data_IF_835818991833
#
_entry.id   IF_835818991833
#
_cell.length_a   1.000
_cell.length_b   1.000
_cell.length_c   1.000
_cell.angle_alpha   90.00
_cell.angle_beta   90.00
_cell.angle_gamma   90.00
#
_symmetry.space_group_name_H-M   'P 1'
#
loop_
_entity.id
_entity.type
_entity.pdbx_description
1 polymer ?
#
# COMPACT_ATOMS: atom_id res chain seq x y z
N UNK A 1 5.95 20.77 7.00
CA UNK A 1 5.49 19.02 7.17
C UNK A 1 6.42 18.24 7.20
N UNK A 2 6.56 17.33 8.36
CA UNK A 2 7.39 16.34 7.99
C UNK A 2 7.02 15.29 7.47
N UNK A 3 8.33 14.89 5.66
CA UNK A 3 7.83 14.13 4.65
C UNK A 3 7.85 12.74 4.93
N UNK A 4 7.88 12.63 6.36
CA UNK A 4 8.02 10.69 6.70
C UNK A 4 6.18 10.31 6.92
N UNK A 5 5.55 10.96 6.85
CA UNK A 5 4.20 10.32 6.97
C UNK A 5 3.87 9.60 5.43
N UNK A 6 4.11 9.88 4.57
CA UNK A 6 3.99 9.86 3.16
C UNK A 6 4.62 8.40 2.52
N UNK A 7 5.60 8.25 3.09
CA UNK A 7 6.23 6.24 2.39
C UNK A 7 6.24 5.28 3.66
N UNK A 8 5.21 5.51 4.87
CA UNK A 8 5.16 4.98 5.51
C UNK A 8 3.44 3.43 5.02
N UNK A 9 2.71 4.51 4.81
CA UNK A 9 1.65 3.90 3.85
C UNK A 9 1.93 2.53 2.62
N UNK A 10 2.67 3.04 1.92
CA UNK A 10 2.72 1.93 0.67
C UNK A 10 3.42 0.83 1.22
N UNK A 11 4.84 0.86 2.38
CA UNK A 11 5.13 -0.15 3.24
C UNK A 11 4.12 -1.05 3.54
N UNK A 12 3.15 -0.57 4.37
CA UNK A 12 2.31 -1.37 5.24
C UNK A 12 1.61 -2.01 4.10
N UNK A 13 1.75 -1.82 2.82
CA UNK A 13 0.64 -2.32 1.62
C UNK A 13 1.22 -3.68 1.41
N UNK A 14 2.47 -3.38 1.00
CA UNK A 14 3.68 -4.21 0.47
C UNK A 14 3.44 -5.53 1.59
N UNK A 15 3.57 -5.27 3.27
CA UNK A 15 3.78 -6.18 3.51
C UNK A 15 2.22 -7.05 3.88
N UNK A 16 1.12 -6.65 4.18
CA UNK A 16 -0.08 -6.95 3.97
C UNK A 16 -0.55 -8.14 2.58
N UNK A 17 -0.11 -7.47 1.48
CA UNK A 17 0.60 -7.78 0.41
C UNK A 17 0.96 -9.41 0.45
N UNK A 18 2.32 -9.49 0.82
CA UNK A 18 2.76 -10.87 1.16
C UNK A 18 2.13 -11.40 1.95
N UNK A 19 1.57 -11.14 3.35
CA UNK A 19 0.76 -11.75 4.29
C UNK A 19 -0.52 -12.50 3.29
N UNK A 20 -0.88 -12.09 2.92
CA UNK A 20 -2.26 -12.29 1.55
C UNK A 20 -1.89 -13.52 1.06
N UNK A 21 -0.97 -13.77 0.46
CA UNK A 21 -0.40 -14.52 -0.58
C UNK A 21 0.03 -15.88 0.53
N UNK A 22 0.74 -15.07 1.85
CA UNK A 22 1.18 -16.31 2.47
C UNK A 22 -0.06 -17.34 2.80
N UNK A 23 -0.94 -16.30 3.56
CA UNK A 23 -2.83 -16.83 4.10
C UNK A 23 -3.21 -17.64 2.47
N UNK A 24 -3.19 -16.98 1.68
CA UNK A 24 -3.79 -17.96 -0.08
C UNK A 24 -3.24 -19.50 0.05
N UNK A 25 -1.84 -19.58 0.23
CA UNK A 25 -1.29 -21.05 -0.19
C UNK A 25 -1.21 -21.86 1.49
N UNK A 26 -1.65 -21.32 2.69
CA UNK A 26 -2.06 -22.36 3.69
C UNK A 26 -3.22 -22.25 3.97
N UNK A 27 -4.26 -22.09 2.76
CA UNK A 27 -5.77 -22.25 3.19
C UNK A 27 -6.58 -21.46 3.94
N UNK A 28 -6.07 -20.50 4.81
CA UNK A 28 -6.65 -19.39 5.26
C UNK A 28 -6.96 -17.92 4.77
N UNK A 29 -7.83 -17.46 5.57
CA UNK A 29 -8.69 -16.23 5.36
C UNK A 29 -7.68 -15.39 4.33
N UNK A 30 -7.07 -15.43 3.44
CA UNK A 30 -6.37 -14.37 3.35
C UNK A 30 -7.22 -13.43 2.38
N UNK A 31 -8.48 -13.27 1.82
CA UNK A 31 -9.14 -12.21 1.20
C UNK A 31 -9.24 -10.77 2.63
N UNK A 32 -9.18 -11.17 3.52
CA UNK A 32 -8.92 -9.57 4.47
C UNK A 32 -7.63 -9.21 4.28
N UNK A 33 -6.68 -10.15 4.02
CA UNK A 33 -5.33 -9.45 3.82
C UNK A 33 -4.64 -8.93 2.56
N UNK A 34 -5.75 -9.50 1.24
CA UNK A 34 -5.57 -9.05 0.27
C UNK A 34 -5.97 -8.05 -0.13
N UNK A 35 -7.49 -7.19 0.66
CA UNK A 35 -7.90 -6.22 0.42
C UNK A 35 -7.30 -5.18 1.21
N UNK A 36 -6.57 -5.26 2.41
CA UNK A 36 -6.15 -4.20 3.27
C UNK A 36 -4.60 -4.11 2.14
N UNK A 37 -4.21 -5.05 1.88
CA UNK A 37 -2.62 -5.04 1.13
C UNK A 37 -3.06 -4.07 -0.67
N UNK A 38 -4.52 -4.28 -1.01
CA UNK A 38 -4.64 -3.75 -2.11
C UNK A 38 -5.41 -2.11 -1.76
N UNK A 39 -6.12 -2.55 -0.31
CA UNK A 39 -6.06 -0.32 0.05
C UNK A 39 -4.65 0.40 0.32
N UNK A 40 -4.32 -0.50 1.04
CA UNK A 40 -2.99 0.84 1.36
C UNK A 40 -1.71 0.48 0.02
N UNK A 41 -1.36 -0.48 -0.28
CA UNK A 41 -0.72 -0.32 -1.34
C UNK A 41 -1.22 -0.03 -2.71
N UNK A 42 -2.18 0.73 -3.42
CA UNK A 42 -2.74 0.37 -4.22
C UNK A 42 -3.67 1.90 -4.57
N UNK A 43 -4.08 2.83 -3.19
CA UNK A 43 -3.76 3.98 -3.12
C UNK A 43 -2.95 4.63 -2.69
N UNK A 44 -1.94 4.39 -2.31
CA UNK A 44 -0.77 5.51 -2.11
C UNK A 44 0.26 5.49 -2.89
N UNK A 45 0.07 4.72 -4.00
CA UNK A 45 0.67 4.92 -5.33
C UNK A 45 0.33 5.80 -6.22
N UNK A 46 -1.08 6.06 -6.19
CA UNK A 46 -2.08 6.71 -7.04
C UNK A 46 -1.96 8.22 -6.65
N UNK A 47 -1.56 8.75 -5.79
CA UNK A 47 -1.03 9.89 -5.10
C UNK A 47 0.28 10.57 -5.82
N UNK A 48 1.06 9.63 -6.51
CA UNK A 48 2.50 10.39 -6.81
C UNK A 48 2.62 11.10 -7.96
N UNK A 49 1.45 10.87 -8.84
CA UNK A 49 1.50 11.39 -10.24
C UNK A 49 0.85 13.12 -9.98
N UNK A 50 0.91 13.65 -8.85
CA UNK A 50 1.04 15.29 -9.38
C UNK A 50 2.27 15.35 -9.89
N UNK A 51 2.13 14.71 -10.84
CA UNK A 51 3.51 15.76 -11.72
C UNK A 51 2.93 17.35 -12.24
N UNK A 52 3.68 18.57 -11.74
CA UNK A 52 3.36 19.61 -12.59
C UNK A 52 2.95 20.47 -12.10
N UNK A 53 3.57 21.45 -11.37
CA UNK A 53 3.19 23.06 -11.12
C UNK A 53 3.59 23.76 -9.67
N UNK A 54 3.97 24.91 -10.62
CA UNK A 54 5.30 25.94 -9.68
C UNK A 54 6.08 25.86 -8.76
N UNK A 55 7.50 25.98 -9.35
CA UNK A 55 8.36 26.96 -8.46
C UNK A 55 8.01 27.91 -8.78
N UNK A 56 7.83 28.87 -7.05
CA UNK A 56 8.65 30.05 -6.77
C UNK A 56 9.48 30.17 -5.72
#
# INVERSE_FOLDING_TARGET
>A
MPKSAKAGIPLIGIIFLLLAVFKFVNGGNWVVWAILGCLFGGLGIFSSNRSGGDQP
#
